data_IF_458621311040
#
_entry.id   IF_458621311040
#
_cell.length_a   1.000
_cell.length_b   1.000
_cell.length_c   1.000
_cell.angle_alpha   90.00
_cell.angle_beta   90.00
_cell.angle_gamma   90.00
#
_symmetry.space_group_name_H-M   'P 1'
#
loop_
_entity.id
_entity.type
_entity.pdbx_description
1 polymer ?
#
# COMPACT_ATOMS: atom_id res chain seq x y z
N UNK A 1 -1.87 -12.33 14.51
CA UNK A 1 -2.54 -11.69 13.71
C UNK A 1 -2.19 -12.51 12.16
N UNK A 2 -2.82 -12.71 11.18
CA UNK A 2 -2.64 -12.97 9.70
C UNK A 2 -2.10 -11.66 8.66
N UNK A 3 -1.13 -11.34 8.36
CA UNK A 3 -0.44 -10.59 7.60
C UNK A 3 -0.04 -11.05 6.52
N UNK A 4 -0.27 -10.64 5.42
CA UNK A 4 -0.56 -11.49 3.99
C UNK A 4 0.83 -10.00 2.88
N UNK A 5 1.54 -10.45 2.93
CA UNK A 5 2.52 -9.25 1.58
C UNK A 5 1.82 -9.04 0.34
N UNK A 6 1.52 -7.75 -0.08
CA UNK A 6 1.28 -7.62 -1.26
C UNK A 6 1.65 -6.65 -2.16
N UNK A 7 1.48 -6.40 -3.48
CA UNK A 7 2.56 -5.33 -3.93
C UNK A 7 1.06 -4.46 -5.17
N UNK A 8 1.08 -3.44 -4.55
CA UNK A 8 -0.65 -2.41 -5.12
C UNK A 8 0.16 -2.26 -6.38
N UNK A 9 -0.55 -2.77 -7.59
CA UNK A 9 -0.40 -2.05 -8.82
C UNK A 9 -1.64 -1.47 -9.22
N UNK A 10 -1.19 0.04 -10.25
CA UNK A 10 -1.87 0.74 -10.76
C UNK A 10 -1.96 0.14 -12.70
N UNK A 11 -2.84 0.63 -13.15
CA UNK A 11 -2.96 1.09 -15.02
C UNK A 11 -2.28 -0.70 -15.67
N UNK A 12 -3.45 -1.69 -15.14
CA UNK A 12 -2.58 -2.77 -15.33
C UNK A 12 -1.51 -3.57 -14.57
N UNK A 13 -1.06 -2.76 -13.55
CA UNK A 13 0.43 -3.45 -13.30
C UNK A 13 1.70 -2.55 -13.70
N UNK A 14 1.02 -1.88 -14.66
CA UNK A 14 2.61 -1.41 -15.33
C UNK A 14 3.19 -0.45 -14.14
N UNK A 15 2.60 0.75 -13.23
CA UNK A 15 2.61 1.02 -12.09
C UNK A 15 3.02 0.84 -10.88
N UNK A 16 3.40 0.77 -10.15
CA UNK A 16 3.49 0.28 -8.96
C UNK A 16 3.45 1.30 -7.59
N UNK A 17 3.03 0.87 -6.38
CA UNK A 17 3.28 2.14 -5.04
C UNK A 17 4.31 1.41 -4.51
N UNK A 18 4.80 2.33 -4.08
CA UNK A 18 6.04 2.62 -3.16
C UNK A 18 5.81 3.29 -2.20
N UNK A 19 6.73 2.76 -0.87
CA UNK A 19 7.34 3.80 0.10
C UNK A 19 8.45 4.48 0.23
N UNK A 20 9.10 4.60 -0.82
CA UNK A 20 10.75 5.06 -1.18
C UNK A 20 11.74 4.15 -0.34
N UNK A 21 13.03 5.00 -0.68
CA UNK A 21 13.98 4.31 0.35
C UNK A 21 14.86 5.92 1.35
N UNK A 22 13.75 6.77 0.93
CA UNK A 22 14.57 7.65 2.08
C UNK A 22 14.05 7.56 3.22
N UNK A 23 14.69 8.32 4.46
CA UNK A 23 14.66 7.96 5.74
C UNK A 23 12.88 8.42 6.33
N UNK A 24 12.54 9.06 5.82
CA UNK A 24 11.18 9.32 5.86
C UNK A 24 10.30 9.01 4.47
N UNK A 25 9.05 8.00 5.31
CA UNK A 25 8.44 7.72 4.40
C UNK A 25 7.73 8.51 3.02
N UNK A 26 7.97 8.17 1.77
CA UNK A 26 6.50 8.87 0.88
C UNK A 26 6.04 8.09 -0.13
N UNK A 27 4.63 7.72 -0.12
CA UNK A 27 4.23 7.16 -0.97
C UNK A 27 4.43 8.03 -2.06
N UNK A 28 4.66 7.05 -3.51
CA UNK A 28 4.72 7.48 -4.92
C UNK A 28 4.45 6.25 -5.32
N UNK A 29 4.15 6.48 -6.75
CA UNK A 29 3.79 5.44 -7.85
C UNK A 29 4.95 5.58 -8.51
N UNK A 30 6.13 4.67 -8.76
CA UNK A 30 7.10 4.05 -9.69
C UNK A 30 6.78 3.58 -11.15
N UNK A 31 6.93 3.49 -11.90
CA UNK A 31 6.99 3.04 -13.62
C UNK A 31 7.95 1.75 -13.20
N UNK A 32 6.99 0.93 -12.38
CA UNK A 32 7.54 -0.61 -12.10
C UNK A 32 6.41 -1.57 -12.69
N UNK A 33 6.24 -2.38 -13.38
CA UNK A 33 5.97 -3.63 -13.99
C UNK A 33 5.92 -4.60 -12.45
N UNK A 34 4.32 -4.78 -12.06
CA UNK A 34 4.15 -5.51 -10.97
C UNK A 34 4.57 -7.20 -11.25
N UNK A 35 4.75 -7.51 -12.22
CA UNK A 35 5.57 -9.11 -12.47
C UNK A 35 7.20 -8.70 -12.25
N UNK A 36 7.79 -7.58 -12.69
CA UNK A 36 9.09 -7.82 -12.25
C UNK A 36 9.55 -7.78 -10.73
N UNK A 37 8.67 -7.25 -9.95
CA UNK A 37 9.01 -7.11 -8.40
C UNK A 37 8.48 -8.47 -8.29
N UNK A 38 7.53 -9.19 -8.52
CA UNK A 38 7.45 -10.50 -8.00
C UNK A 38 8.06 -11.36 -8.79
N UNK A 39 9.09 -11.58 -9.83
CA UNK A 39 10.52 -11.81 -9.59
C UNK A 39 11.77 -11.85 -9.18
N UNK A 40 11.92 -10.14 -8.32
CA UNK A 40 12.88 -10.12 -7.90
C UNK A 40 12.34 -9.39 -6.34
N UNK A 41 12.87 -10.49 -5.91
CA UNK A 41 11.99 -9.92 -4.01
C UNK A 41 13.20 -8.76 -3.36
N UNK A 42 13.97 -8.88 -4.04
CA UNK A 42 14.78 -7.64 -3.28
C UNK A 42 14.61 -6.30 -3.24
N UNK A 43 13.79 -5.96 -4.89
CA UNK A 43 13.29 -4.47 -5.71
C UNK A 43 11.91 -4.40 -4.41
N UNK A 44 11.51 -5.46 -4.44
CA UNK A 44 9.81 -5.66 -3.76
C UNK A 44 9.70 -5.24 -2.40
N UNK A 45 10.74 -4.89 -1.98
CA UNK A 45 10.42 -4.79 -0.21
C UNK A 45 10.10 -3.43 0.04
N UNK A 46 10.32 -2.35 -1.08
CA UNK A 46 9.55 -0.46 -0.97
C UNK A 46 8.26 -1.20 -1.32
N UNK A 47 7.90 -1.68 -2.18
CA UNK A 47 6.75 -1.79 -3.12
C UNK A 47 5.17 -3.02 -1.90
N UNK A 48 6.65 -3.26 -1.29
CA UNK A 48 5.10 -4.38 -0.32
C UNK A 48 4.61 -4.27 0.85
N UNK A 49 3.17 -3.88 1.19
CA UNK A 49 2.43 -3.89 1.77
C UNK A 49 2.02 -5.21 2.78
N UNK A 50 2.08 -4.82 4.10
CA UNK A 50 1.26 -6.22 4.67
C UNK A 50 -0.17 -5.94 4.63
N UNK A 51 -1.06 -6.69 4.42
CA UNK A 51 -2.74 -6.05 4.15
C UNK A 51 -2.77 -7.08 5.41
N UNK A 52 -3.66 -6.52 6.28
CA UNK A 52 -3.62 -6.84 7.88
C UNK A 52 -5.40 -7.07 7.38
N UNK A 53 -6.12 -7.95 7.61
CA UNK A 53 -7.93 -8.08 7.28
C UNK A 53 -8.52 -7.21 9.25
N UNK A 54 -8.86 -6.75 9.06
CA UNK A 54 -9.86 -6.22 10.18
C UNK A 54 -11.72 -6.30 10.12
N UNK A 55 -12.11 -6.98 10.44
CA UNK A 55 -13.81 -7.62 10.29
C UNK A 55 -14.03 -7.62 8.64
N UNK A 56 -14.25 -6.17 8.24
CA UNK A 56 -14.80 -6.01 6.82
C UNK A 56 -14.41 -5.33 6.62
N UNK A 57 -12.79 -4.56 6.79
CA UNK A 57 -11.93 -3.37 6.55
C UNK A 57 -10.38 -4.34 6.22
N UNK A 58 -9.70 -3.42 5.61
CA UNK A 58 -8.25 -4.31 5.62
C UNK A 58 -7.51 -3.10 6.20
N UNK A 59 -6.26 -3.09 6.43
CA UNK A 59 -4.86 -2.31 6.57
C UNK A 59 -4.08 -2.17 5.58
N UNK A 60 -3.08 -1.55 5.57
CA UNK A 60 -2.30 -1.91 4.35
C UNK A 60 -0.46 -1.39 5.28
N UNK A 61 -0.24 -2.02 5.85
CA UNK A 61 1.10 -1.78 6.62
C UNK A 61 2.11 -1.82 5.45
N UNK A 62 3.22 -1.15 5.37
CA UNK A 62 4.22 -0.25 5.37
C UNK A 62 5.69 -1.96 5.40
N UNK A 63 6.28 -2.55 4.42
CA UNK A 63 6.57 -3.86 4.79
C UNK A 63 8.32 -2.93 5.09
N UNK A 64 8.69 -1.84 4.81
CA UNK A 64 10.17 -1.39 4.84
C UNK A 64 10.10 -0.19 6.17
N UNK A 65 8.61 0.42 6.42
CA UNK A 65 8.17 1.09 7.14
C UNK A 65 7.48 0.93 8.55
N UNK A 66 7.71 -0.34 9.48
CA UNK A 66 7.33 -0.22 10.31
C UNK A 66 6.28 0.52 10.98
N UNK A 67 4.79 0.18 11.37
CA UNK A 67 3.85 1.08 11.85
C UNK A 67 3.58 2.54 10.65
N UNK A 68 3.97 2.25 9.08
CA UNK A 68 3.73 3.18 8.57
C UNK A 68 2.27 2.78 7.52
N UNK A 69 1.06 3.16 7.44
CA UNK A 69 -0.20 2.39 6.96
C UNK A 69 -0.81 3.45 5.65
N UNK A 70 -1.08 2.65 4.61
CA UNK A 70 -1.65 3.53 3.75
C UNK A 70 -2.87 4.45 4.47
N UNK A 71 -2.99 5.77 3.58
CA UNK A 71 -4.07 6.02 3.99
C UNK A 71 -4.69 7.09 3.50
N UNK A 72 -6.19 7.89 3.79
CA UNK A 72 -6.59 8.59 3.28
C UNK A 72 -7.02 9.93 4.01
N UNK A 73 -6.91 11.42 3.59
CA UNK A 73 -7.46 12.38 4.64
C UNK A 73 -9.12 12.13 4.34
N UNK A 74 -9.81 12.72 5.40
CA UNK A 74 -11.60 13.17 5.16
C UNK A 74 -12.05 13.81 4.26
N UNK A 75 -10.89 14.79 3.29
CA UNK A 75 -11.42 15.56 2.02
C UNK A 75 -11.43 14.27 1.19
N UNK A 76 -12.29 15.23 0.18
CA UNK A 76 -12.80 14.48 -1.36
C UNK A 76 -11.40 14.85 -2.18
N UNK A 77 -10.89 13.78 -3.03
CA UNK A 77 -10.04 14.27 -4.01
C UNK A 77 -8.93 14.77 -3.78
N UNK A 78 -8.58 14.60 -2.46
CA UNK A 78 -7.21 14.42 -2.02
C UNK A 78 -6.26 12.83 -2.37
N UNK A 79 -4.89 12.94 -2.54
CA UNK A 79 -4.19 12.04 -2.88
C UNK A 79 -4.34 10.97 -1.75
N UNK A 80 -3.80 9.46 -2.33
CA UNK A 80 -3.48 8.60 -1.05
C UNK A 80 -2.39 8.79 -0.73
N UNK A 81 -2.13 8.84 1.07
CA UNK A 81 -0.57 8.53 1.21
C UNK A 81 -0.03 7.57 2.73
N UNK A 82 0.75 8.21 3.02
CA UNK A 82 1.22 7.26 4.05
C UNK A 82 1.30 7.74 5.37
N UNK A 83 0.79 7.42 6.41
CA UNK A 83 0.81 7.81 7.91
C UNK A 83 1.16 6.89 9.07
N UNK A 84 2.26 7.43 10.16
CA UNK A 84 2.44 6.63 11.15
C UNK A 84 1.87 7.22 12.38
N UNK A 85 0.38 7.85 12.02
CA UNK A 85 -0.56 8.41 13.23
C UNK A 85 -2.07 7.61 12.80
N UNK A 86 -2.10 6.29 12.89
CA UNK A 86 -3.48 5.70 12.67
C UNK A 86 -4.66 6.44 13.67
N UNK A 87 -5.89 6.43 12.87
CA UNK A 87 -6.81 6.87 13.94
C UNK A 87 -7.13 8.29 14.43
N UNK A 88 -5.92 9.57 14.36
CA UNK A 88 -5.97 10.75 14.51
C UNK A 88 -7.31 11.81 13.19
N UNK A 89 -6.57 12.12 12.01
CA UNK A 89 -7.43 12.33 11.46
C UNK A 89 -7.44 11.80 10.09
N UNK A 90 -6.75 10.75 9.88
CA UNK A 90 -6.17 10.23 8.50
C UNK A 90 -7.27 8.69 8.63
N UNK A 91 -7.95 8.00 7.43
CA UNK A 91 -8.44 7.02 7.75
C UNK A 91 -7.91 5.91 6.58
N UNK A 92 -7.80 4.79 7.75
CA UNK A 92 -6.14 3.72 7.18
C UNK A 92 -6.90 2.42 7.27
N UNK A 93 -8.16 2.42 7.35
CA UNK A 93 -8.80 0.97 6.98
C UNK A 93 -9.85 1.59 5.26
N UNK A 94 -9.48 0.26 4.88
CA UNK A 94 -9.92 0.34 3.32
C UNK A 94 -10.76 -0.88 3.20
N UNK A 95 -12.09 -1.15 2.25
CA UNK A 95 -12.92 -2.06 1.87
C UNK A 95 -11.89 -2.69 0.01
N UNK A 96 -11.66 -3.97 0.41
CA UNK A 96 -10.84 -4.40 -0.20
C UNK A 96 -11.35 -5.64 -0.78
N UNK A 97 -11.64 -5.57 -2.21
CA UNK A 97 -13.13 -6.62 -3.17
C UNK A 97 -12.00 -6.96 -4.02
N UNK A 98 -12.35 -8.26 -4.30
CA UNK A 98 -11.93 -9.09 -5.21
C UNK A 98 -12.38 -8.53 -6.79
N UNK A 99 -12.57 -8.06 -7.96
CA UNK A 99 -13.37 -7.73 -8.75
C UNK A 99 -13.02 -8.91 -9.96
N UNK A 100 -13.89 -9.84 -10.14
CA UNK A 100 -14.00 -10.67 -11.26
C UNK A 100 -14.30 -10.19 -12.58
N UNK A 101 -13.14 -10.21 -13.22
CA UNK A 101 -13.11 -9.74 -14.34
C UNK A 101 -13.83 -11.10 -15.55
N UNK A 102 -14.41 -11.26 -16.06
CA UNK A 102 -15.27 -12.28 -16.96
C UNK A 102 -14.20 -12.06 -18.35
#
# INVERSE_FOLDING_TARGET
DKQYPIILGVQGGDSCLSCGTSAQPKLQLEDKKIMELFENKEQAARFTFHNIPEGSTHRFESATYPGWFLCTSQKSSEPIRITNRPGETEITEFYFKRILTQ
#
